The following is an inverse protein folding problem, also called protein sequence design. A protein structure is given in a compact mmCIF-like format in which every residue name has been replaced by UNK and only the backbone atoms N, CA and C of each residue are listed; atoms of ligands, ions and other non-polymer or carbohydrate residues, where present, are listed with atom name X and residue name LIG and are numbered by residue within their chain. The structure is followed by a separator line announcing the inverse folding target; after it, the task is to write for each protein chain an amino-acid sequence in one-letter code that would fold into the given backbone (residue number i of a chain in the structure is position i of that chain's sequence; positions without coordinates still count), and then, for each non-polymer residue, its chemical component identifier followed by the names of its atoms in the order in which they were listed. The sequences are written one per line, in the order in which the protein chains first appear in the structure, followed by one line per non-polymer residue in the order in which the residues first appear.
data_IF_150864634188
#
_entry.id   IF_150864634188
#
_cell.length_a   1.000
_cell.length_b   1.000
_cell.length_c   1.000
_cell.angle_alpha   90.00
_cell.angle_beta   90.00
_cell.angle_gamma   90.00
#
_symmetry.space_group_name_H-M   'P 1'
#
loop_
_entity.id
_entity.type
_entity.pdbx_description
1 polymer ?
#
# COMPACT_ATOMS: atom_id res chain seq x y z
N UNK A 1 -14.98 -21.16 -41.60
CA UNK A 1 -14.16 -20.04 -41.23
C UNK A 1 -13.24 -21.04 -42.12
N UNK A 2 -12.31 -19.67 -42.43
CA UNK A 2 -10.73 -20.01 -43.14
C UNK A 2 -10.34 -20.51 -42.17
N UNK A 3 -9.35 -21.73 -42.24
CA UNK A 3 -8.30 -21.97 -40.87
C UNK A 3 -7.47 -21.18 -40.62
N UNK A 4 -6.93 -19.88 -41.18
CA UNK A 4 -5.89 -18.96 -40.23
C UNK A 4 -6.79 -18.48 -39.37
N UNK A 5 -8.14 -17.95 -39.31
CA UNK A 5 -9.01 -17.40 -38.59
C UNK A 5 -9.39 -17.99 -37.16
N UNK A 6 -9.17 -19.66 -37.34
CA UNK A 6 -9.31 -20.50 -36.23
C UNK A 6 -8.08 -20.55 -35.33
N UNK A 7 -6.93 -20.49 -36.12
CA UNK A 7 -5.49 -20.11 -35.24
C UNK A 7 -5.50 -18.88 -34.56
N UNK A 8 -5.99 -17.87 -35.13
CA UNK A 8 -5.23 -16.51 -34.91
C UNK A 8 -7.18 -16.65 -33.47
N UNK A 9 -7.97 -16.94 -33.87
CA UNK A 9 -8.75 -17.25 -32.37
C UNK A 9 -8.05 -17.93 -31.02
N UNK A 10 -7.39 -19.11 -31.33
CA UNK A 10 -7.03 -20.12 -30.34
C UNK A 10 -6.23 -19.34 -29.99
N UNK A 11 -4.95 -18.58 -30.65
CA UNK A 11 -4.15 -17.86 -30.36
C UNK A 11 -4.42 -16.95 -29.30
N UNK A 12 -5.66 -15.71 -29.63
CA UNK A 12 -6.23 -15.23 -28.73
C UNK A 12 -7.10 -15.63 -27.50
N UNK A 13 -6.94 -16.70 -27.97
CA UNK A 13 -7.77 -17.49 -26.32
C UNK A 13 -7.25 -17.43 -26.09
N UNK A 14 -6.01 -18.82 -26.48
CA UNK A 14 -4.38 -19.17 -25.63
C UNK A 14 -4.19 -17.59 -24.14
N UNK A 15 -3.49 -16.47 -24.98
CA UNK A 15 -3.19 -15.26 -24.85
C UNK A 15 -4.32 -15.14 -23.31
N UNK A 16 -5.58 -14.68 -23.91
CA UNK A 16 -6.28 -14.40 -22.62
C UNK A 16 -6.69 -15.28 -21.49
N UNK A 17 -6.38 -16.62 -21.64
CA UNK A 17 -6.26 -17.50 -20.29
C UNK A 17 -5.10 -17.56 -19.53
N UNK A 18 -4.00 -17.68 -20.35
CA UNK A 18 -2.95 -17.10 -19.86
C UNK A 18 -2.70 -15.91 -18.77
N UNK A 19 -2.93 -15.18 -19.55
CA UNK A 19 -2.88 -13.97 -18.45
C UNK A 19 -3.87 -14.12 -17.42
N UNK A 20 -4.81 -14.52 -17.31
CA UNK A 20 -6.12 -14.56 -16.34
C UNK A 20 -5.72 -15.78 -15.17
N UNK A 21 -4.59 -17.05 -15.92
CA UNK A 21 -4.13 -17.93 -14.66
C UNK A 21 -3.01 -16.99 -14.01
N UNK A 22 -2.11 -16.27 -15.00
CA UNK A 22 -0.64 -15.71 -14.06
C UNK A 22 -1.63 -14.56 -13.27
N UNK A 23 -2.60 -13.87 -13.44
CA UNK A 23 -3.55 -12.85 -12.59
C UNK A 23 -3.64 -13.38 -11.49
N UNK A 24 -4.55 -14.47 -11.41
CA UNK A 24 -5.21 -15.27 -10.07
C UNK A 24 -3.84 -16.03 -9.57
N UNK A 25 -2.62 -16.61 -10.36
CA UNK A 25 -1.77 -17.07 -9.52
C UNK A 25 -0.68 -15.83 -8.88
N UNK A 26 -0.68 -14.69 -9.96
CA UNK A 26 -0.16 -13.17 -8.65
C UNK A 26 -0.87 -12.96 -7.59
N UNK A 27 -2.40 -13.11 -7.63
CA UNK A 27 -2.75 -12.54 -6.50
C UNK A 27 -3.34 -13.46 -5.33
N UNK A 28 -3.05 -14.76 -5.47
CA UNK A 28 -2.87 -15.57 -4.31
C UNK A 28 -1.51 -16.47 -4.24
N UNK A 29 -0.79 -15.85 -4.54
CA UNK A 29 0.86 -16.19 -4.55
C UNK A 29 1.69 -15.46 -3.75
N UNK A 30 1.46 -13.76 -4.25
CA UNK A 30 2.09 -12.51 -3.99
C UNK A 30 1.69 -12.07 -2.30
N UNK A 31 2.64 -12.12 -1.34
CA UNK A 31 2.02 -11.54 -0.06
C UNK A 31 1.13 -9.79 0.18
N UNK A 32 1.27 -9.41 -0.86
CA UNK A 32 0.86 -7.82 -1.00
C UNK A 32 -0.42 -8.07 -1.29
N UNK A 33 -1.15 -8.94 -1.47
CA UNK A 33 -2.49 -8.95 -1.54
C UNK A 33 -2.83 -9.60 -0.12
N UNK A 34 -2.26 -10.08 0.92
CA UNK A 34 -2.81 -10.30 1.77
C UNK A 34 -3.69 -12.20 2.00
N UNK A 35 -3.78 -12.25 3.41
CA UNK A 35 -4.71 -13.29 3.33
C UNK A 35 -6.39 -13.53 4.31
N UNK A 36 -7.00 -14.85 3.90
CA UNK A 36 -8.25 -14.03 4.86
C UNK A 36 -7.72 -14.37 6.11
N UNK A 37 -9.11 -13.77 6.78
CA UNK A 37 -8.93 -14.02 8.58
C UNK A 37 -9.59 -15.15 9.21
N UNK A 38 -8.62 -15.33 9.46
CA UNK A 38 -8.85 -17.00 9.95
C UNK A 38 -8.66 -16.68 12.16
N UNK A 39 -9.23 -18.06 12.49
CA UNK A 39 -9.07 -18.13 14.36
C UNK A 39 -9.70 -16.98 15.06
N UNK A 40 -8.64 -16.50 16.27
CA UNK A 40 -9.00 -15.41 16.75
C UNK A 40 -9.48 -14.07 16.47
N UNK A 41 -8.67 -13.55 15.07
CA UNK A 41 -8.79 -12.93 14.35
C UNK A 41 -10.31 -11.97 13.59
N UNK A 42 -10.35 -13.74 12.86
CA UNK A 42 -11.69 -13.49 12.48
C UNK A 42 -12.84 -13.46 13.16
N UNK A 43 -13.10 -13.84 14.80
CA UNK A 43 -13.53 -13.84 16.01
C UNK A 43 -13.88 -11.78 16.03
N UNK A 44 -12.50 -11.81 16.16
CA UNK A 44 -12.85 -10.24 16.63
C UNK A 44 -13.00 -9.39 15.79
N UNK A 45 -13.47 -9.86 13.88
CA UNK A 45 -13.56 -8.88 13.45
C UNK A 45 -15.21 -9.03 13.33
N UNK A 46 -15.47 -10.26 13.13
CA UNK A 46 -16.90 -10.74 13.70
C UNK A 46 -17.78 -10.16 14.23
N UNK A 47 -17.17 -9.69 15.61
CA UNK A 47 -17.42 -8.98 17.19
C UNK A 47 -17.65 -7.36 16.99
N UNK A 48 -17.12 -7.21 15.94
CA UNK A 48 -17.12 -5.65 15.60
C UNK A 48 -18.59 -4.96 15.71
N UNK A 49 -18.63 -3.89 16.11
CA UNK A 49 -20.45 -3.39 15.84
C UNK A 49 -20.60 -2.57 14.63
N UNK A 50 -19.53 -2.52 14.48
CA UNK A 50 -19.27 -2.50 12.60
C UNK A 50 -19.61 -3.42 11.30
N UNK A 51 -19.73 -4.54 12.19
CA UNK A 51 -19.28 -5.71 11.26
C UNK A 51 -21.17 -6.30 10.96
N UNK A 52 -22.03 -6.86 10.34
CA UNK A 52 -22.78 -7.51 9.64
C UNK A 52 -23.65 -7.95 8.70
N UNK A 53 -24.04 -9.25 8.78
CA UNK A 53 -24.42 -9.95 7.59
C UNK A 53 -23.07 -10.62 6.70
N UNK A 54 -22.03 -10.60 7.21
CA UNK A 54 -20.75 -11.35 6.81
C UNK A 54 -19.89 -10.03 5.97
N UNK A 55 -20.26 -8.85 6.09
CA UNK A 55 -19.85 -7.68 5.66
C UNK A 55 -19.07 -6.76 6.33
N UNK A 56 -18.10 -5.78 6.50
CA UNK A 56 -17.81 -5.01 7.07
C UNK A 56 -19.01 -3.48 6.49
N UNK A 57 -19.40 -2.82 7.62
CA UNK A 57 -20.23 -1.57 7.66
C UNK A 57 -19.34 -0.40 7.63
N UNK A 58 -19.08 0.56 6.60
CA UNK A 58 -18.15 1.72 7.45
C UNK A 58 -19.68 2.84 7.98
N UNK A 59 -18.73 3.58 8.74
CA UNK A 59 -19.28 4.60 9.43
C UNK A 59 -20.15 5.57 8.55
N UNK A 60 -19.61 6.03 7.65
CA UNK A 60 -19.60 6.95 6.47
C UNK A 60 -20.24 6.20 4.90
N UNK A 61 -21.59 5.86 4.60
CA UNK A 61 -21.90 5.13 3.30
C UNK A 61 -20.86 5.85 2.28
N UNK A 62 -19.96 4.91 1.15
CA UNK A 62 -18.96 5.34 0.51
C UNK A 62 -19.50 4.71 -0.65
N UNK A 63 -20.21 4.83 -1.76
CA UNK A 63 -20.91 4.10 -2.55
C UNK A 63 -19.68 4.26 -3.79
N UNK A 64 -18.65 2.61 -4.57
CA UNK A 64 -17.95 2.50 -5.12
C UNK A 64 -18.68 2.39 -6.64
N UNK A 65 -20.18 2.61 -6.35
CA UNK A 65 -20.74 1.56 -7.79
C UNK A 65 -20.53 2.75 -9.03
N UNK A 66 -19.31 2.75 -9.78
CA UNK A 66 -18.89 3.07 -11.07
C UNK A 66 -19.82 2.23 -12.34
N UNK A 67 -20.51 1.06 -11.86
CA UNK A 67 -20.99 0.34 -12.81
C UNK A 67 -19.65 0.09 -13.98
N UNK A 68 -20.02 -0.98 -15.08
CA UNK A 68 -19.00 -1.48 -16.08
C UNK A 68 -18.69 -0.30 -17.13
N UNK A 69 -19.28 0.78 -17.14
CA UNK A 69 -19.00 1.71 -18.52
C UNK A 69 -18.37 2.70 -17.45
N UNK A 70 -18.55 2.96 -15.60
CA UNK A 70 -17.25 3.43 -15.44
C UNK A 70 -16.52 3.23 -15.74
N UNK A 71 -15.95 1.86 -15.37
CA UNK A 71 -15.24 0.87 -14.81
C UNK A 71 -14.11 1.33 -16.13
N UNK A 72 -14.68 0.83 -17.46
CA UNK A 72 -14.08 1.04 -18.67
C UNK A 72 -13.71 2.15 -19.06
N UNK A 73 -14.08 3.38 -18.73
CA UNK A 73 -13.98 4.94 -18.78
C UNK A 73 -12.80 5.27 -17.87
N UNK A 74 -12.76 4.89 -16.66
CA UNK A 74 -11.47 4.96 -15.65
C UNK A 74 -10.36 4.55 -16.10
N UNK A 75 -10.34 3.23 -16.92
CA UNK A 75 -8.96 2.87 -17.27
C UNK A 75 -8.65 3.26 -18.50
N UNK A 76 -9.66 3.77 -19.63
CA UNK A 76 -9.77 4.14 -20.64
C UNK A 76 -9.02 5.61 -19.95
N UNK A 77 -9.26 6.60 -19.38
CA UNK A 77 -8.91 7.84 -18.74
C UNK A 77 -7.09 7.51 -18.53
N UNK A 78 -7.07 6.18 -17.83
CA UNK A 78 -5.48 6.10 -17.44
C UNK A 78 -4.49 5.54 -18.24
N UNK A 79 -5.25 5.35 -19.33
CA UNK A 79 -4.23 4.50 -20.37
C UNK A 79 -3.68 5.65 -21.56
N UNK A 80 -5.08 6.39 -21.82
CA UNK A 80 -5.12 7.32 -23.08
C UNK A 80 -5.71 8.44 -22.86
N UNK A 81 -5.99 9.12 -21.17
CA UNK A 81 -6.47 10.83 -20.92
C UNK A 81 -4.89 11.08 -20.74
N UNK A 82 -5.45 12.65 -21.11
CA UNK A 82 -4.53 13.15 -20.50
C UNK A 82 -3.84 13.61 -19.77
N UNK A 83 -2.59 13.22 -19.03
CA UNK A 83 -2.14 13.45 -17.93
C UNK A 83 -1.20 14.66 -17.74
N UNK A 84 -1.98 15.93 -17.76
CA UNK A 84 -1.58 16.80 -17.83
C UNK A 84 -0.92 16.93 -15.95
N UNK A 85 0.14 17.41 -15.66
CA UNK A 85 -0.04 17.89 -14.27
C UNK A 85 0.22 16.77 -13.35
N UNK A 86 0.77 16.00 -13.75
CA UNK A 86 0.38 14.64 -12.97
C UNK A 86 2.04 14.15 -12.54
N UNK A 87 3.10 14.58 -13.53
CA UNK A 87 4.54 14.68 -12.98
C UNK A 87 5.20 15.91 -12.46
N UNK A 88 5.71 16.56 -11.40
CA UNK A 88 6.49 17.56 -11.23
C UNK A 88 7.32 18.28 -12.09
N UNK A 89 7.66 19.26 -12.49
CA UNK A 89 8.36 20.30 -13.89
C UNK A 89 9.80 20.58 -13.50
N UNK A 90 9.62 20.10 -11.85
CA UNK A 90 11.27 20.21 -11.18
C UNK A 90 11.82 19.10 -9.97
N UNK A 91 12.77 18.96 -9.60
CA UNK A 91 13.23 17.85 -9.06
C UNK A 91 12.42 18.65 -7.29
N UNK A 92 11.81 17.74 -6.66
CA UNK A 92 11.46 17.93 -5.32
C UNK A 92 12.86 18.34 -4.50
N UNK A 93 13.08 19.29 -3.44
CA UNK A 93 14.16 18.95 -2.79
C UNK A 93 13.90 18.09 -1.50
N UNK A 94 15.04 17.44 -1.31
CA UNK A 94 14.68 17.08 -0.07
C UNK A 94 15.48 16.73 1.27
N UNK A 95 15.40 17.01 2.47
CA UNK A 95 16.49 16.94 3.25
C UNK A 95 16.67 15.98 3.69
N UNK A 96 17.65 15.22 3.95
CA UNK A 96 18.15 13.68 4.33
C UNK A 96 18.41 14.11 5.73
N UNK A 97 17.76 13.00 6.27
CA UNK A 97 17.74 13.26 7.55
C UNK A 97 19.16 12.46 8.43
N UNK A 98 19.55 13.24 8.88
CA UNK A 98 21.28 12.73 9.33
C UNK A 98 21.21 11.90 10.74
N UNK A 99 21.93 10.74 10.40
CA UNK A 99 22.02 9.40 11.41
C UNK A 99 22.08 9.61 12.32
N UNK A 100 22.93 10.35 13.05
CA UNK A 100 23.30 10.84 14.57
C UNK A 100 21.29 11.46 15.35
N UNK A 101 20.71 12.34 14.33
CA UNK A 101 19.72 12.82 14.92
C UNK A 101 18.48 11.75 14.88
N UNK A 102 18.62 10.70 13.89
CA UNK A 102 17.85 9.80 13.89
C UNK A 102 18.13 8.45 15.10
N UNK A 103 19.22 8.30 15.47
CA UNK A 103 19.61 7.48 16.77
C UNK A 103 19.57 8.36 18.15
N UNK A 104 19.49 9.69 18.17
CA UNK A 104 19.45 10.35 19.87
C UNK A 104 17.90 9.66 20.11
N UNK A 105 18.03 9.42 21.56
CA UNK A 105 16.94 9.38 22.21
C UNK A 105 15.99 10.68 22.29
N UNK A 106 14.71 10.24 21.87
CA UNK A 106 13.91 11.59 21.80
C UNK A 106 13.44 12.26 23.43
N UNK A 107 13.29 13.22 23.29
CA UNK A 107 13.11 14.15 24.50
C UNK A 107 11.37 13.98 24.74
N UNK A 108 11.20 15.35 25.62
CA UNK A 108 9.44 15.04 26.14
C UNK A 108 9.30 16.44 24.88
N UNK A 109 9.98 16.63 23.81
CA UNK A 109 9.61 17.99 22.90
C UNK A 109 8.83 17.26 21.60
N UNK A 110 7.61 17.61 21.13
CA UNK A 110 7.16 16.72 20.34
C UNK A 110 8.02 17.24 18.82
N UNK A 111 8.30 16.42 18.16
CA UNK A 111 8.89 16.40 16.59
C UNK A 111 8.16 15.94 15.58
N UNK A 112 7.56 16.63 14.54
CA UNK A 112 7.06 16.13 13.50
C UNK A 112 7.91 16.08 12.15
N UNK A 113 8.34 15.36 11.75
CA UNK A 113 9.10 14.70 10.00
C UNK A 113 7.82 14.26 9.57
N UNK A 114 8.00 15.16 8.28
CA UNK A 114 7.19 14.49 7.14
C UNK A 114 8.81 13.95 6.35
N UNK A 115 8.39 12.39 5.79
CA UNK A 115 8.91 11.87 5.06
C UNK A 115 8.44 11.47 3.71
N UNK A 116 7.24 11.72 3.56
CA UNK A 116 6.99 12.58 1.98
C UNK A 116 5.76 11.27 2.23
N UNK A 117 4.60 11.76 1.18
CA UNK A 117 3.39 11.42 1.32
C UNK A 117 2.47 11.40 2.45
N UNK A 118 2.08 10.08 3.03
CA UNK A 118 1.76 10.29 3.91
C UNK A 118 2.37 9.42 4.85
N UNK A 119 3.60 9.46 5.19
CA UNK A 119 4.97 9.11 5.78
C UNK A 119 5.16 10.42 7.09
N UNK A 120 5.10 9.87 7.97
CA UNK A 120 5.36 10.40 8.93
C UNK A 120 6.32 9.53 10.52
N UNK A 121 7.26 10.55 10.64
CA UNK A 121 7.91 9.94 11.86
C UNK A 121 7.81 11.01 12.98
N UNK A 122 7.12 10.92 14.04
CA UNK A 122 6.61 11.95 15.41
C UNK A 122 7.07 11.21 16.42
N UNK A 123 7.91 11.95 17.19
CA UNK A 123 8.60 12.05 18.08
C UNK A 123 7.64 12.44 19.16
N UNK A 124 7.35 11.89 20.20
CA UNK A 124 6.38 12.71 21.27
C UNK A 124 6.89 12.28 22.71
N UNK A 125 6.60 13.00 23.59
CA UNK A 125 6.81 12.15 25.30
C UNK A 125 8.00 10.92 25.07
N UNK A 126 9.26 11.24 24.44
CA UNK A 126 10.39 10.05 24.49
C UNK A 126 9.94 8.87 23.55
N UNK A 127 8.63 8.79 22.49
CA UNK A 127 8.57 8.20 22.00
C UNK A 127 8.36 8.34 20.29
N UNK A 128 8.81 7.35 19.68
CA UNK A 128 8.75 6.95 18.24
C UNK A 128 7.03 6.08 17.49
N UNK A 129 6.24 7.12 17.00
CA UNK A 129 5.73 6.92 16.01
C UNK A 129 5.68 7.05 14.67
N UNK A 130 5.40 5.83 13.44
CA UNK A 130 5.57 5.98 12.43
C UNK A 130 4.51 5.64 11.69
N UNK A 131 3.62 6.93 11.18
CA UNK A 131 2.83 6.71 10.46
C UNK A 131 2.87 6.52 8.76
N UNK A 132 1.95 5.52 8.52
CA UNK A 132 1.83 5.31 7.18
C UNK A 132 3.19 4.83 5.90
N UNK A 133 4.14 4.36 6.72
CA UNK A 133 5.16 4.12 6.43
C UNK A 133 5.99 3.20 4.81
N UNK A 134 5.24 4.05 3.95
CA UNK A 134 5.30 4.02 2.74
C UNK A 134 6.91 4.73 2.23
N UNK A 135 8.02 4.03 2.69
CA UNK A 135 9.53 4.23 2.06
C UNK A 135 9.95 3.46 1.44
N UNK A 136 9.17 3.02 0.21
CA UNK A 136 9.29 2.57 -0.82
C UNK A 136 9.61 3.04 -2.19
N UNK A 137 10.12 2.63 -3.26
CA UNK A 137 10.19 3.41 -4.73
C UNK A 137 8.65 3.45 -5.20
N UNK A 138 7.97 2.74 -5.19
CA UNK A 138 6.92 2.50 -5.94
C UNK A 138 5.45 2.38 -4.96
N UNK A 139 4.86 2.65 -4.98
CA UNK A 139 2.93 2.32 -4.48
C UNK A 139 2.09 1.18 -5.29
N UNK A 140 2.85 -0.05 -5.19
CA UNK A 140 2.36 -0.94 -5.97
C UNK A 140 2.78 -2.46 -5.81
N UNK A 141 1.78 -3.32 -5.56
CA UNK A 141 2.05 -4.57 -5.59
C UNK A 141 3.20 -5.51 -6.59
N UNK A 142 3.43 -4.67 -7.37
CA UNK A 142 4.42 -4.87 -8.29
C UNK A 142 5.57 -4.30 -8.31
N UNK A 143 6.79 -4.59 -8.76
CA UNK A 143 8.50 -3.90 -8.19
C UNK A 143 8.57 -3.16 -9.77
N UNK A 144 8.16 -3.26 -11.09
CA UNK A 144 8.15 -3.29 -12.16
C UNK A 144 7.41 -2.05 -12.42
N UNK A 145 6.01 -2.07 -12.11
CA UNK A 145 4.60 -1.06 -12.77
C UNK A 145 4.29 -0.72 -11.57
N UNK A 146 3.48 0.17 -11.77
CA UNK A 146 2.89 1.33 -11.16
C UNK A 146 3.00 2.71 -10.53
N UNK A 147 2.60 3.94 -10.08
CA UNK A 147 2.86 5.09 -9.54
C UNK A 147 4.51 4.80 -8.50
N UNK A 148 5.66 5.54 -9.15
CA UNK A 148 7.08 5.77 -8.76
C UNK A 148 6.84 7.03 -8.16
N UNK A 149 7.68 7.08 -6.73
CA UNK A 149 7.78 8.06 -6.03
C UNK A 149 8.86 9.34 -7.08
N UNK A 150 8.43 11.01 -6.81
CA UNK A 150 9.35 11.35 -7.38
C UNK A 150 10.66 12.17 -7.02
N UNK A 151 10.37 11.64 -5.48
CA UNK A 151 11.74 12.78 -4.88
C UNK A 151 12.15 11.51 -4.25
N UNK A 152 13.58 11.87 -3.95
CA UNK A 152 14.01 10.85 -3.13
C UNK A 152 13.65 10.61 -1.78
N UNK A 153 14.22 9.75 -1.18
CA UNK A 153 13.49 9.31 0.61
C UNK A 153 14.70 10.15 1.34
N UNK A 154 14.14 11.00 2.74
CA UNK A 154 15.08 11.25 2.84
C UNK A 154 15.75 10.15 4.40
N UNK A 155 15.42 9.69 4.49
CA UNK A 155 15.57 8.51 5.14
C UNK A 155 14.92 6.63 4.97
N UNK A 156 15.67 6.08 5.03
CA UNK A 156 14.90 4.18 4.28
C UNK A 156 14.84 3.61 5.86
N UNK A 157 13.98 2.57 5.22
CA UNK A 157 13.35 1.78 6.13
C UNK A 157 14.36 1.40 7.21
N UNK A 158 15.06 0.47 6.29
CA UNK A 158 16.47 -0.13 7.38
C UNK A 158 17.94 0.91 8.14
N UNK A 159 17.31 2.52 7.72
CA UNK A 159 18.42 3.87 8.21
C UNK A 159 17.69 3.72 9.67
N UNK A 160 16.08 3.18 9.65
CA UNK A 160 15.24 3.47 10.89
C UNK A 160 15.80 3.63 12.11
N UNK A 161 15.80 4.12 13.21
CA UNK A 161 16.14 3.22 14.60
C UNK A 161 14.84 2.72 15.34
N UNK A 162 14.78 1.99 16.32
CA UNK A 162 14.07 1.43 16.83
C UNK A 162 12.49 2.40 17.57
N UNK A 163 11.44 2.04 16.82
CA UNK A 163 10.20 2.89 17.15
C UNK A 163 9.12 1.88 18.00
N UNK A 164 8.59 2.68 19.06
CA UNK A 164 7.41 2.11 19.78
C UNK A 164 6.02 1.84 18.87
N UNK A 165 6.11 2.61 17.89
CA UNK A 165 4.90 2.33 17.00
C UNK A 165 4.81 2.51 15.76
N UNK A 166 4.24 1.07 15.38
CA UNK A 166 3.63 1.92 13.33
C UNK A 166 2.54 2.00 13.27
N UNK A 167 1.57 3.19 12.85
CA UNK A 167 0.29 3.34 12.18
C UNK A 167 0.36 3.02 11.32
N UNK A 168 -0.76 2.33 11.02
CA UNK A 168 -1.26 2.20 9.47
C UNK A 168 -2.59 2.97 9.32
N UNK A 169 -3.05 3.62 8.35
CA UNK A 169 -4.53 4.10 8.27
C UNK A 169 -5.68 3.35 7.83
N UNK A 170 -5.01 2.63 6.25
CA UNK A 170 -5.38 1.69 5.19
C UNK A 170 -4.55 0.98 4.53
N UNK A 171 -5.11 0.36 3.72
CA UNK A 171 -4.54 -0.82 3.20
C UNK A 171 -3.98 -0.64 1.21
N UNK A 172 -4.13 0.45 1.55
CA UNK A 172 -3.46 0.79 -0.14
C UNK A 172 -2.00 1.07 -0.08
N UNK A 173 -1.42 0.69 -1.33
CA UNK A 173 -0.37 0.40 -1.35
C UNK A 173 1.10 2.17 -1.34
N UNK A 174 0.06 2.85 -1.37
CA UNK A 174 0.55 4.41 -0.93
C UNK A 174 0.92 4.63 0.44
N UNK A 175 0.42 4.12 1.42
CA UNK A 175 0.24 3.47 2.82
C UNK A 175 0.50 2.36 3.60
N UNK A 176 0.52 1.55 3.16
CA UNK A 176 0.68 -0.02 3.46
C UNK A 176 1.89 -0.02 1.77
N UNK A 177 3.00 0.00 2.00
CA UNK A 177 4.44 -0.89 1.92
C UNK A 177 4.99 -1.88 2.24
N UNK A 178 4.67 -3.05 1.90
CA UNK A 178 5.26 -4.67 2.32
C UNK A 178 6.80 -4.91 3.15
N UNK A 179 8.12 -3.64 1.42
CA UNK A 179 8.79 -3.63 1.89
C UNK A 179 9.30 -3.08 3.11
N UNK A 180 8.72 -1.88 3.22
CA UNK A 180 8.91 -1.00 4.63
C UNK A 180 8.56 -1.65 5.79
N UNK A 181 7.65 -2.27 5.89
CA UNK A 181 6.82 -3.19 6.98
C UNK A 181 7.79 -4.26 7.00
N UNK A 182 8.18 -5.22 6.16
CA UNK A 182 9.81 -6.23 6.54
C UNK A 182 10.71 -5.66 7.00
N UNK A 183 11.02 -4.52 6.71
CA UNK A 183 12.30 -3.50 7.46
C UNK A 183 12.37 -3.44 8.94
N UNK A 184 10.85 -2.58 8.86
CA UNK A 184 10.30 -2.24 10.21
C UNK A 184 10.10 -3.09 11.05
N UNK A 185 9.64 -4.76 10.96
CA UNK A 185 9.64 -5.72 11.98
C UNK A 185 9.83 -6.21 12.93
N UNK A 186 11.29 -6.11 12.89
CA UNK A 186 12.17 -6.22 14.01
C UNK A 186 12.58 -4.88 14.70
N UNK A 187 12.13 -4.06 14.53
CA UNK A 187 12.72 -2.35 15.25
C UNK A 187 11.36 -1.88 15.45
N UNK A 188 9.96 -2.65 15.63
CA UNK A 188 9.01 -1.92 16.01
C UNK A 188 8.37 -2.75 17.17
N UNK A 189 7.91 -2.13 18.28
CA UNK A 189 7.16 -2.72 19.21
C UNK A 189 5.77 -2.97 19.04
N UNK A 190 5.17 -2.29 18.25
CA UNK A 190 3.78 -2.40 17.80
C UNK A 190 3.16 -1.69 16.69
N UNK A 191 2.02 -2.54 16.16
CA UNK A 191 1.65 -2.55 14.50
C UNK A 191 0.29 -2.15 15.51
N UNK A 192 -0.24 -0.95 14.96
CA UNK A 192 -1.91 -0.36 15.20
C UNK A 192 -2.39 -0.46 13.91
N UNK A 193 -3.32 -1.07 13.39
CA UNK A 193 -3.74 -1.42 11.87
C UNK A 193 -5.30 -1.31 12.14
N UNK A 194 -5.98 -1.27 10.70
CA UNK A 194 -7.34 -1.25 10.99
C UNK A 194 -7.64 -3.09 10.95
N UNK A 195 -8.73 -2.97 11.64
CA UNK A 195 -9.25 -4.30 11.74
C UNK A 195 -9.34 -5.56 11.54
N UNK A 196 -9.65 -5.32 9.75
CA UNK A 196 -9.21 -6.31 8.45
C UNK A 196 -7.91 -6.06 7.99
N UNK A 197 -6.61 -5.95 8.58
CA UNK A 197 -5.50 -5.97 8.00
C UNK A 197 -4.43 -6.86 9.11
N UNK A 198 -3.15 -6.87 9.16
CA UNK A 198 -2.49 -7.98 9.59
C UNK A 198 -3.00 -9.48 9.79
N UNK A 199 -2.98 -10.02 8.06
CA UNK A 199 -3.04 -11.52 8.28
C UNK A 199 -1.76 -11.39 7.35
N UNK A 200 -1.29 -12.58 7.57
CA UNK A 200 -0.06 -12.99 6.78
C UNK A 200 -0.39 -14.33 6.57
N UNK A 201 -0.04 -14.83 4.93
CA UNK A 201 0.20 -16.30 4.85
C UNK A 201 1.27 -16.93 5.63
#
# INVERSE_FOLDING_TARGET
MKKPFRITLYLIAFLVLLTAVAGCSLMKLSPQFGAEAEGARLERIQQSPNYANGEFRNLVETNMDLGFKGYIKLLSSRIFGDNENQTPDRKIPVRKIEADRLQRVPDSATVVTWLGHSAFLIEIDGKRLLLDPMLGNRASPLSFMGPRRFSELPVTAGEMPQVDAVLISHDHYDHLDLGSIQELAEKTEHFYVPLGLGMCH
#
